data_IF_541446897495
#
_entry.id   IF_541446897495
#
_cell.length_a   1.000
_cell.length_b   1.000
_cell.length_c   1.000
_cell.angle_alpha   90.00
_cell.angle_beta   90.00
_cell.angle_gamma   90.00
#
_symmetry.space_group_name_H-M   'P 1'
#
loop_
_entity.id
_entity.type
_entity.pdbx_description
1 polymer ?
#
# COMPACT_ATOMS: atom_id res chain seq x y z
N UNK A 1 19.76 8.14 5.66
CA UNK A 1 18.51 7.83 5.20
C UNK A 1 17.58 8.95 4.06
N UNK A 2 18.19 10.10 3.97
CA UNK A 2 17.71 10.42 2.97
C UNK A 2 18.33 10.62 2.23
N UNK A 3 19.51 11.11 2.08
CA UNK A 3 20.77 11.09 1.28
C UNK A 3 20.37 10.07 0.07
N UNK A 4 20.89 8.85 0.99
CA UNK A 4 20.26 7.75 -0.15
C UNK A 4 19.31 7.43 -1.27
N UNK A 5 17.97 8.08 -0.34
CA UNK A 5 16.73 7.75 -0.85
C UNK A 5 17.02 8.70 -2.33
N UNK A 6 17.26 9.76 -1.99
CA UNK A 6 17.58 10.78 -2.86
C UNK A 6 19.00 10.22 -4.33
N UNK A 7 19.52 9.24 -3.59
CA UNK A 7 20.56 8.97 -4.63
C UNK A 7 20.77 7.68 -5.01
N UNK A 8 19.32 6.75 -4.29
CA UNK A 8 18.68 5.64 -5.06
C UNK A 8 17.36 6.20 -6.04
N UNK A 9 17.21 7.30 -5.86
CA UNK A 9 15.84 7.45 -7.09
C UNK A 9 16.90 8.27 -8.30
N UNK A 10 17.71 9.08 -8.37
CA UNK A 10 17.93 9.95 -8.97
C UNK A 10 19.42 8.73 -9.53
N UNK A 11 20.39 8.32 -9.22
CA UNK A 11 21.19 7.08 -10.11
C UNK A 11 21.00 6.07 -10.21
N UNK A 12 19.88 5.42 -9.70
CA UNK A 12 19.58 3.95 -10.11
C UNK A 12 17.79 3.76 -10.11
N UNK A 13 17.69 5.18 -10.72
CA UNK A 13 16.23 4.66 -11.19
C UNK A 13 15.30 4.34 -10.22
N UNK A 14 15.23 3.85 -8.70
CA UNK A 14 14.12 3.84 -8.02
C UNK A 14 13.02 4.20 -7.88
N UNK A 15 11.77 3.88 -7.98
CA UNK A 15 10.82 4.30 -8.06
C UNK A 15 9.89 4.77 -7.18
N UNK A 16 10.37 4.96 -5.45
CA UNK A 16 9.65 4.52 -4.71
C UNK A 16 10.30 3.94 -2.91
N UNK A 17 9.84 4.69 -2.02
CA UNK A 17 10.55 3.93 -0.40
C UNK A 17 9.60 3.59 0.01
N UNK A 18 10.34 2.33 0.77
CA UNK A 18 9.65 1.31 1.96
C UNK A 18 9.44 1.77 3.32
N UNK A 19 8.75 2.27 3.98
CA UNK A 19 8.58 2.56 5.09
C UNK A 19 8.04 1.17 6.26
N UNK A 20 8.55 0.48 7.04
CA UNK A 20 7.71 -0.44 7.79
C UNK A 20 7.98 -0.08 9.50
N UNK A 21 6.47 0.50 9.82
CA UNK A 21 5.87 0.54 11.07
C UNK A 21 6.68 -0.44 12.16
N UNK A 22 6.47 -2.05 11.63
CA UNK A 22 6.74 -2.88 12.49
C UNK A 22 8.08 -3.30 12.62
N UNK A 23 9.02 -3.00 12.28
CA UNK A 23 10.36 -2.77 12.62
C UNK A 23 11.10 -1.63 13.00
N UNK A 24 10.60 -0.78 13.15
CA UNK A 24 11.09 1.08 13.25
C UNK A 24 9.96 0.96 14.89
N UNK A 25 9.21 0.03 15.05
CA UNK A 25 8.59 0.07 16.60
C UNK A 25 7.87 1.51 16.55
N UNK A 26 7.43 2.13 15.80
CA UNK A 26 7.35 3.48 15.61
C UNK A 26 5.62 3.67 14.62
N UNK A 27 4.71 4.18 15.20
CA UNK A 27 3.54 4.00 14.32
C UNK A 27 3.84 5.12 13.50
N UNK A 28 3.36 4.86 12.04
CA UNK A 28 3.03 5.16 10.36
C UNK A 28 2.99 6.81 10.64
N UNK A 29 2.20 7.58 11.18
CA UNK A 29 2.36 8.67 11.37
C UNK A 29 3.35 9.45 12.43
N UNK A 30 4.42 8.68 12.76
CA UNK A 30 5.55 9.49 13.67
C UNK A 30 6.19 10.40 13.15
N UNK A 31 6.62 11.39 13.56
CA UNK A 31 7.46 12.48 13.40
C UNK A 31 9.04 12.18 13.11
N UNK A 32 9.05 11.10 12.87
CA UNK A 32 10.41 10.83 12.56
C UNK A 32 10.73 9.98 11.25
N UNK A 33 9.33 9.34 10.79
CA UNK A 33 9.08 9.23 9.00
C UNK A 33 8.79 10.46 8.14
N UNK A 34 8.52 11.47 9.01
CA UNK A 34 7.88 12.71 8.52
C UNK A 34 8.99 13.41 6.71
N UNK A 35 10.62 13.12 7.65
CA UNK A 35 11.53 14.11 6.79
C UNK A 35 11.84 12.73 5.32
N UNK A 36 11.28 11.80 5.74
CA UNK A 36 10.98 10.50 4.21
C UNK A 36 10.00 11.02 3.65
N UNK A 37 8.85 10.76 3.98
CA UNK A 37 7.67 11.74 3.40
C UNK A 37 7.79 12.80 2.76
N UNK A 38 8.42 13.75 3.19
CA UNK A 38 8.77 14.74 2.42
C UNK A 38 9.68 14.93 1.28
N UNK A 39 10.59 14.16 1.77
CA UNK A 39 11.85 14.07 0.45
C UNK A 39 11.31 12.83 -0.81
N UNK A 40 10.32 12.11 -0.86
CA UNK A 40 9.62 10.90 -1.10
C UNK A 40 8.51 12.44 -2.22
N UNK A 41 7.59 13.19 -1.46
CA UNK A 41 7.02 14.72 -2.25
C UNK A 41 8.19 15.32 -3.15
N UNK A 42 9.14 15.71 -2.81
CA UNK A 42 10.34 16.38 -3.42
C UNK A 42 10.38 16.09 -4.58
N UNK A 43 10.87 14.24 -4.74
CA UNK A 43 11.52 13.72 -6.13
C UNK A 43 10.69 13.01 -6.52
N UNK A 44 9.05 13.14 -6.06
CA UNK A 44 7.70 12.98 -6.60
C UNK A 44 7.53 11.55 -7.04
N UNK A 45 8.08 10.63 -6.16
CA UNK A 45 7.75 9.16 -5.65
C UNK A 45 7.18 8.79 -4.75
N UNK A 46 6.24 7.46 -4.85
CA UNK A 46 5.40 6.61 -4.03
C UNK A 46 6.62 6.44 -2.45
N UNK A 47 5.60 6.13 -1.64
CA UNK A 47 5.94 5.47 -0.31
C UNK A 47 4.61 4.32 -0.08
N UNK A 48 5.46 2.69 0.04
CA UNK A 48 4.81 1.98 0.66
C UNK A 48 5.21 1.89 2.09
N UNK A 49 3.98 2.16 2.43
CA UNK A 49 3.92 1.45 4.20
C UNK A 49 3.16 0.15 4.50
N UNK A 50 4.19 -0.28 5.16
CA UNK A 50 3.50 -1.47 5.61
C UNK A 50 2.46 -1.34 6.79
N UNK A 51 1.34 -1.95 6.26
CA UNK A 51 0.10 -2.33 7.17
C UNK A 51 0.07 -3.55 7.84
N UNK A 52 -1.28 -4.23 8.58
CA UNK A 52 -1.67 -5.17 9.23
C UNK A 52 -1.20 -5.34 10.26
N UNK A 53 -1.44 -6.61 10.32
CA UNK A 53 -1.28 -7.45 11.70
C UNK A 53 0.24 -7.78 12.31
N UNK A 54 1.01 -7.72 11.25
CA UNK A 54 2.48 -7.79 11.93
C UNK A 54 2.95 -9.30 12.53
N UNK A 55 2.49 -10.20 11.94
CA UNK A 55 2.09 -11.43 12.73
C UNK A 55 3.32 -12.56 12.90
N UNK A 56 4.18 -11.99 12.05
CA UNK A 56 5.93 -12.67 11.83
C UNK A 56 7.10 -11.81 12.43
N UNK A 57 6.64 -10.32 13.01
CA UNK A 57 7.77 -9.60 13.54
C UNK A 57 7.69 -9.39 15.37
N UNK A 58 8.51 -10.09 15.56
CA UNK A 58 8.50 -10.44 17.49
C UNK A 58 8.83 -8.56 17.94
N UNK A 59 7.50 -8.55 18.87
CA UNK A 59 6.91 -7.48 19.25
C UNK A 59 6.61 -6.23 18.33
N UNK A 60 5.77 -6.14 17.33
CA UNK A 60 5.30 -5.57 16.41
C UNK A 60 4.03 -5.35 17.54
N UNK A 61 3.16 -3.79 17.28
CA UNK A 61 1.99 -3.15 17.94
C UNK A 61 1.63 -3.21 16.56
N UNK A 62 0.19 -3.69 16.79
CA UNK A 62 -0.55 -3.90 15.73
C UNK A 62 -1.31 -2.68 15.39
N UNK A 63 -1.75 -1.86 16.22
CA UNK A 63 -2.27 -0.20 16.57
C UNK A 63 -1.02 0.73 15.78
N UNK A 64 0.41 0.45 15.32
CA UNK A 64 1.58 1.31 15.18
C UNK A 64 1.50 1.33 13.26
N UNK A 65 0.93 0.21 13.05
CA UNK A 65 0.61 -0.51 11.58
C UNK A 65 -1.27 -0.46 10.76
N UNK A 66 -1.78 0.56 11.72
CA UNK A 66 -3.45 0.60 11.68
C UNK A 66 -3.60 1.47 10.00
N UNK A 67 -4.32 1.02 9.69
CA UNK A 67 -4.82 1.95 8.01
C UNK A 67 -5.10 3.55 8.96
N UNK A 68 -5.65 3.55 10.09
CA UNK A 68 -5.95 5.09 10.47
C UNK A 68 -4.60 5.93 10.39
N UNK A 69 -3.54 5.31 10.69
CA UNK A 69 -2.07 6.07 10.96
C UNK A 69 -1.78 6.66 9.82
N UNK A 70 -2.11 5.56 8.05
CA UNK A 70 -1.56 6.36 6.93
C UNK A 70 -3.07 7.38 6.80
N UNK A 71 -4.14 7.48 7.21
CA UNK A 71 -5.08 8.40 6.97
C UNK A 71 -4.27 9.53 7.71
N UNK A 72 -3.85 9.77 8.49
CA UNK A 72 -3.10 11.33 9.46
C UNK A 72 -1.84 11.40 8.58
N UNK A 73 -1.28 10.64 7.77
CA UNK A 73 0.45 10.58 6.80
C UNK A 73 -0.62 11.65 5.76
N UNK A 74 -1.28 10.90 4.78
CA UNK A 74 -2.21 11.38 3.89
C UNK A 74 -2.98 12.99 3.78
N UNK A 75 -2.82 13.30 5.22
CA UNK A 75 -3.67 14.72 5.25
C UNK A 75 -2.84 15.14 5.58
N UNK A 76 -1.62 15.24 6.31
CA UNK A 76 -0.46 15.77 6.39
C UNK A 76 0.55 16.44 5.27
N UNK A 77 0.42 15.13 4.28
CA UNK A 77 1.34 15.10 2.76
C UNK A 77 0.12 14.63 1.82
N UNK A 78 -0.42 15.95 1.42
CA UNK A 78 -1.69 15.38 0.42
C UNK A 78 -1.15 15.15 -1.03
N UNK A 79 -0.09 15.67 -0.74
CA UNK A 79 0.87 15.51 -2.53
C UNK A 79 1.92 13.96 -2.69
N UNK A 80 1.59 13.49 -1.86
CA UNK A 80 2.57 11.94 -1.52
C UNK A 80 1.78 11.26 -1.73
N UNK A 81 2.29 10.34 -2.89
CA UNK A 81 1.44 9.51 -3.55
C UNK A 81 1.57 7.98 -2.16
N UNK A 82 0.61 7.86 -1.62
CA UNK A 82 0.76 6.36 -0.37
C UNK A 82 0.17 4.87 -0.96
N UNK A 83 0.59 3.75 -0.56
CA UNK A 83 0.61 2.97 -1.50
C UNK A 83 0.30 2.30 0.39
N UNK A 84 -0.75 1.99 1.34
CA UNK A 84 -0.74 0.92 1.91
C UNK A 84 -0.82 -0.78 1.74
N UNK A 85 0.72 -1.16 2.20
CA UNK A 85 0.84 -2.54 1.90
C UNK A 85 0.01 -3.72 3.15
N UNK A 86 -0.42 -5.00 2.33
CA UNK A 86 -1.14 -5.65 3.31
C UNK A 86 -2.39 -5.36 3.24
N UNK A 87 -2.83 -4.44 2.58
CA UNK A 87 -4.07 -3.61 3.23
C UNK A 87 -4.92 -3.29 4.79
N UNK A 88 -4.20 -3.06 5.44
CA UNK A 88 -4.66 -2.74 6.81
C UNK A 88 -5.03 -4.06 7.51
N UNK A 89 -4.96 -5.34 7.02
CA UNK A 89 -5.82 -6.88 7.25
C UNK A 89 -5.20 -6.23 9.20
N UNK A 90 -6.50 -6.38 9.90
CA UNK A 90 -7.56 -6.79 9.75
C UNK A 90 -8.77 -6.17 9.53
N UNK A 91 -8.26 -4.32 9.42
CA UNK A 91 -8.75 -3.92 9.47
C UNK A 91 -9.42 -3.21 8.18
N UNK A 92 -10.44 -4.46 7.42
CA UNK A 92 -10.73 -4.13 6.14
C UNK A 92 -11.56 -2.71 5.50
N UNK A 93 -12.36 -2.65 6.91
CA UNK A 93 -13.32 -1.62 6.15
C UNK A 93 -12.80 -0.63 6.16
N UNK A 94 -12.09 -0.17 7.04
CA UNK A 94 -11.50 1.31 7.53
C UNK A 94 -10.35 1.46 6.63
N UNK A 95 -9.89 0.23 6.40
CA UNK A 95 -8.61 0.68 4.73
C UNK A 95 -9.15 0.94 3.91
N UNK A 96 -10.58 0.48 3.39
CA UNK A 96 -10.86 1.13 2.39
C UNK A 96 -11.66 2.37 2.27
N UNK A 97 -11.95 2.79 3.45
CA UNK A 97 -12.11 4.22 3.81
C UNK A 97 -11.43 5.00 3.75
N UNK A 98 -10.13 4.98 4.14
CA UNK A 98 -8.64 5.45 4.20
C UNK A 98 -8.90 5.80 2.43
N UNK A 99 -8.56 4.64 2.00
CA UNK A 99 -8.44 4.57 0.17
C UNK A 99 -9.60 5.65 -0.32
N UNK A 100 -10.97 5.32 0.10
CA UNK A 100 -12.08 6.37 -0.44
C UNK A 100 -11.99 8.22 -0.43
N UNK A 101 -11.25 7.95 1.13
CA UNK A 101 -11.47 9.46 1.18
C UNK A 101 -10.73 10.45 1.04
N UNK A 102 -9.04 9.72 1.04
CA UNK A 102 -7.62 10.37 0.31
C UNK A 102 -7.51 9.83 -1.25
N UNK A 103 -7.11 11.10 -1.96
CA UNK A 103 -6.89 10.79 -3.19
C UNK A 103 -5.89 10.09 -3.42
N UNK A 104 -4.76 10.44 -2.73
CA UNK A 104 -3.20 10.27 -2.79
C UNK A 104 -3.22 8.66 -2.18
N UNK A 105 -4.06 8.28 -1.76
CA UNK A 105 -3.70 6.68 -0.98
C UNK A 105 -4.36 5.55 -1.78
N UNK A 106 -3.47 4.50 -2.26
CA UNK A 106 -3.87 3.71 -2.43
C UNK A 106 -3.87 2.01 -1.87
N UNK A 107 -3.91 1.07 -2.18
CA UNK A 107 -4.20 -0.40 -1.24
C UNK A 107 -3.32 -1.57 -2.06
N UNK A 108 -2.15 -2.53 -1.64
CA UNK A 108 -2.79 -3.85 -2.05
C UNK A 108 -2.55 -4.40 -0.79
N UNK A 109 -3.44 -5.92 -0.83
CA UNK A 109 -3.62 -6.78 0.46
C UNK A 109 -2.83 -8.25 0.33
N UNK A 110 -1.41 -8.13 0.09
CA UNK A 110 -1.00 -9.73 -0.32
C UNK A 110 -0.23 -10.11 0.98
N UNK A 111 -0.79 -11.54 0.68
CA UNK A 111 -1.00 -12.06 1.64
C UNK A 111 -2.32 -12.69 2.14
N UNK A 112 -2.84 -11.48 2.35
CA UNK A 112 -4.53 -12.15 3.21
C UNK A 112 -5.87 -11.71 1.99
N UNK A 113 -5.33 -11.89 0.80
CA UNK A 113 -6.70 -12.11 -0.15
C UNK A 113 -7.49 -13.50 0.05
N UNK A 114 -7.59 -14.17 0.62
CA UNK A 114 -8.37 -15.59 1.05
C UNK A 114 -8.47 -15.89 2.60
N UNK A 115 -8.00 -14.73 3.18
CA UNK A 115 -8.38 -14.57 4.45
C UNK A 115 -9.80 -14.21 5.22
N UNK A 116 -10.39 -14.73 5.95
CA UNK A 116 -11.60 -13.92 6.70
C UNK A 116 -11.66 -12.78 6.26
N UNK A 117 -13.23 -12.50 6.25
CA UNK A 117 -13.73 -10.47 5.56
C UNK A 117 -12.62 -10.04 4.38
N UNK A 118 -11.92 -10.97 4.06
CA UNK A 118 -11.41 -10.09 2.58
C UNK A 118 -11.83 -10.09 1.48
N UNK A 119 -13.04 -10.39 1.47
CA UNK A 119 -14.13 -10.55 0.14
C UNK A 119 -14.33 -8.78 0.29
N UNK A 120 -14.65 -8.22 1.55
CA UNK A 120 -14.56 -7.00 1.42
C UNK A 120 -13.68 -5.70 1.05
N UNK A 121 -12.31 -5.95 0.43
CA UNK A 121 -11.67 -5.54 -0.45
C UNK A 121 -11.99 -5.91 -1.94
N UNK A 122 -12.81 -6.78 -2.40
CA UNK A 122 -12.95 -7.22 -3.37
C UNK A 122 -14.49 -6.44 -3.94
N UNK A 123 -15.07 -6.09 -2.64
CA UNK A 123 -16.56 -5.54 -2.76
C UNK A 123 -16.21 -4.11 -3.01
N UNK A 124 -15.41 -3.76 -1.91
CA UNK A 124 -15.14 -1.81 -2.25
C UNK A 124 -14.59 -1.93 -3.41
N UNK A 125 -13.50 -2.57 -4.14
CA UNK A 125 -12.57 -2.33 -5.18
C UNK A 125 -14.01 -1.97 -6.62
N UNK A 126 -14.76 -3.47 -6.57
CA UNK A 126 -15.80 -2.96 -7.78
C UNK A 126 -17.11 -1.63 -7.24
N UNK A 127 -16.86 -1.34 -6.06
CA UNK A 127 -18.55 -0.34 -5.44
C UNK A 127 -18.17 0.78 -5.43
N UNK A 128 -16.47 1.07 -4.82
CA UNK A 128 -16.57 2.04 -4.12
C UNK A 128 -14.73 2.86 -4.41
N UNK A 129 -14.40 2.14 -4.68
CA UNK A 129 -12.50 2.24 -5.26
C UNK A 129 -12.07 1.77 -6.18
N UNK A 130 -12.14 1.86 -7.36
CA UNK A 130 -12.30 0.76 -8.47
C UNK A 130 -10.87 0.98 -8.88
N UNK A 131 -9.93 2.07 -9.61
CA UNK A 131 -8.88 2.84 -9.44
C UNK A 131 -7.84 3.16 -7.98
N UNK A 132 -8.27 2.25 -6.91
CA UNK A 132 -7.07 2.25 -5.70
C UNK A 132 -6.48 0.94 -5.56
N UNK A 133 -7.19 0.31 -5.93
CA UNK A 133 -6.45 -1.56 -5.81
C UNK A 133 -5.10 -1.42 -6.56
N UNK A 134 -4.53 -2.04 -5.93
CA UNK A 134 -3.15 -2.71 -6.93
C UNK A 134 -2.61 -4.28 -6.31
N UNK A 135 -2.26 -5.10 -7.75
CA UNK A 135 -2.03 -6.10 -7.11
C UNK A 135 -0.25 -6.32 -6.62
N UNK A 136 -0.03 -7.04 -5.57
CA UNK A 136 1.23 -7.54 -5.26
C UNK A 136 0.86 -9.25 -5.06
N UNK A 137 2.27 -9.63 -4.99
CA UNK A 137 2.12 -10.86 -4.76
C UNK A 137 2.69 -11.64 -3.54
N UNK A 138 3.36 -10.95 -2.64
CA UNK A 138 3.85 -11.50 -1.61
C UNK A 138 5.59 -11.74 -1.76
N UNK A 139 5.95 -11.76 -3.16
CA UNK A 139 7.34 -12.49 -3.22
C UNK A 139 8.54 -12.38 -2.38
N UNK A 140 9.28 -12.93 -2.02
CA UNK A 140 9.39 -14.25 -2.56
C UNK A 140 8.58 -15.25 -1.99
N UNK A 141 7.58 -14.90 -1.05
CA UNK A 141 6.66 -16.02 0.03
C UNK A 141 5.73 -16.65 -0.87
N UNK A 142 5.47 -16.00 -2.14
CA UNK A 142 4.00 -17.02 -2.93
C UNK A 142 4.96 -16.73 -4.29
N UNK A 143 4.63 -17.17 -5.26
CA UNK A 143 4.41 -17.20 -7.08
C UNK A 143 3.97 -16.13 -7.58
N UNK A 144 4.36 -15.10 -7.95
CA UNK A 144 3.72 -13.99 -8.84
C UNK A 144 2.43 -14.53 -9.63
N UNK A 145 2.83 -15.01 -11.04
CA UNK A 145 2.08 -16.10 -11.49
C UNK A 145 1.37 -16.41 -11.00
N UNK A 146 1.05 -17.50 -9.82
CA UNK A 146 -0.02 -18.06 -9.17
C UNK A 146 -1.07 -17.18 -8.41
N UNK A 147 -0.10 -16.41 -8.07
CA UNK A 147 -1.19 -14.96 -7.64
C UNK A 147 -2.13 -14.02 -8.52
N UNK A 148 -1.55 -14.00 -9.43
CA UNK A 148 -2.41 -12.89 -10.48
C UNK A 148 -3.48 -14.25 -10.95
N UNK A 149 -3.41 -15.59 -11.03
CA UNK A 149 -4.28 -16.25 -11.20
C UNK A 149 -5.44 -16.31 -10.36
N UNK A 150 -4.85 -16.23 -9.03
CA UNK A 150 -5.69 -16.10 -7.75
C UNK A 150 -6.54 -14.98 -7.88
N UNK A 151 -6.09 -13.42 -8.07
CA UNK A 151 -6.87 -12.25 -8.69
C UNK A 151 -8.34 -12.48 -9.61
N UNK A 152 -7.98 -12.97 -10.48
CA UNK A 152 -8.80 -13.77 -11.53
C UNK A 152 -10.25 -14.77 -10.94
N UNK A 153 -10.11 -15.18 -9.97
CA UNK A 153 -11.00 -15.84 -8.98
C UNK A 153 -12.10 -15.06 -7.99
N UNK A 154 -11.39 -13.91 -7.71
CA UNK A 154 -11.64 -13.58 -6.47
C UNK A 154 -13.23 -12.39 -6.45
N UNK A 155 -13.33 -12.56 -7.99
CA UNK A 155 -14.87 -11.70 -8.11
C UNK A 155 -14.72 -10.18 -8.67
N UNK A 156 -13.75 -10.02 -9.27
CA UNK A 156 -13.72 -8.57 -9.63
C UNK A 156 -14.34 -8.45 -10.95
N UNK A 157 -15.01 -7.07 -10.82
CA UNK A 157 -15.81 -7.46 -12.54
C UNK A 157 -14.57 -7.06 -13.51
N UNK A 158 -14.85 -7.35 -14.38
CA UNK A 158 -13.31 -7.07 -15.70
C UNK A 158 -12.73 -5.89 -15.83
N UNK A 159 -13.11 -4.79 -15.65
CA UNK A 159 -12.53 -3.46 -15.76
C UNK A 159 -12.25 -3.22 -14.83
N UNK A 160 -12.37 -3.39 -13.21
CA UNK A 160 -11.75 -3.51 -12.05
C UNK A 160 -10.29 -4.17 -12.18
N UNK A 161 -10.69 -5.85 -12.21
CA UNK A 161 -9.46 -6.39 -12.17
C UNK A 161 -8.34 -5.93 -13.27
N UNK A 162 -8.53 -5.49 -14.49
CA UNK A 162 -7.37 -4.56 -15.40
C UNK A 162 -6.51 -3.76 -14.55
N UNK A 163 -7.48 -2.90 -13.68
CA UNK A 163 -6.81 -1.45 -13.22
C UNK A 163 -6.25 -2.44 -11.86
N UNK A 164 -6.46 -3.26 -11.24
CA UNK A 164 -5.99 -4.12 -9.87
C UNK A 164 -4.27 -4.82 -10.35
N UNK A 165 -4.59 -5.73 -11.66
CA UNK A 165 -3.45 -6.20 -12.00
C UNK A 165 -2.39 -5.24 -12.54
N UNK A 166 -2.73 -3.94 -13.15
CA UNK A 166 -1.64 -3.25 -14.05
C UNK A 166 -2.14 -1.86 -14.25
N UNK A 167 -3.08 -1.29 -14.13
CA UNK A 167 -3.25 -0.10 -14.71
C UNK A 167 -2.97 0.65 -13.70
N UNK A 168 -3.68 0.72 -12.44
CA UNK A 168 -3.31 1.60 -11.25
C UNK A 168 -1.62 1.54 -11.00
N UNK A 169 -0.79 0.48 -10.81
CA UNK A 169 0.21 0.49 -10.36
C UNK A 169 1.02 0.76 -11.78
N UNK A 170 0.80 1.22 -12.77
CA UNK A 170 1.30 1.56 -13.76
C UNK A 170 1.36 3.24 -13.62
N UNK A 171 0.19 3.50 -13.37
CA UNK A 171 -0.33 5.50 -13.17
C UNK A 171 0.67 5.65 -12.15
N UNK A 172 0.71 5.02 -10.82
CA UNK A 172 1.49 5.69 -9.75
C UNK A 172 2.91 5.64 -9.94
N UNK A 173 3.34 4.32 -10.89
CA UNK A 173 5.07 4.53 -11.29
C UNK A 173 5.29 5.26 -12.54
N UNK A 174 3.94 5.69 -12.93
CA UNK A 174 4.77 6.23 -14.32
C UNK A 174 5.43 5.82 -15.09
N UNK A 175 4.41 4.39 -15.49
CA UNK A 175 5.24 3.48 -16.40
C UNK A 175 4.23 3.19 -17.38
N UNK A 176 2.78 4.02 -17.37
CA UNK A 176 2.02 3.66 -18.50
C UNK A 176 2.05 4.39 -19.61
#
# INVERSE_FOLDING_TARGET
AIDELSRMVNEFGMKGASVDPYLAKLPADHRKFYPIYAKCCELKVPVVISTGPGTRVPGAIMGDASPARVDEVARDFPDLTIVMSHGGYPYVQEACMVCHRNANVYMEWSEYETWPFADGYVKAGNELIPDKLIFASAHPFYDSWERAKLYETLGFRPDVLENVLYNNAARILGIA
#
